data_IF_038974666215
#
_entry.id   IF_038974666215
#
_cell.length_a   1.000
_cell.length_b   1.000
_cell.length_c   1.000
_cell.angle_alpha   90.00
_cell.angle_beta   90.00
_cell.angle_gamma   90.00
#
_symmetry.space_group_name_H-M   'P 1'
#
loop_
_entity.id
_entity.type
_entity.pdbx_description
1 polymer ?
#
# COMPACT_ATOMS: atom_id res chain seq x y z
N UNK A 1 -15.17 -5.29 9.45
CA UNK A 1 -13.78 -5.40 9.74
C UNK A 1 -13.64 -6.49 10.11
N UNK A 2 -12.06 -7.13 9.62
CA UNK A 2 -11.78 -8.90 9.79
C UNK A 2 -11.77 -8.81 11.28
N UNK A 3 -11.85 -10.03 11.58
CA UNK A 3 -11.94 -11.26 13.07
C UNK A 3 -10.33 -10.59 13.84
N UNK A 4 -10.35 -10.37 14.78
CA UNK A 4 -9.11 -10.10 15.66
C UNK A 4 -8.17 -11.34 15.73
N UNK A 5 -9.52 -12.45 16.18
CA UNK A 5 -8.83 -14.00 16.48
C UNK A 5 -9.03 -14.64 14.93
N UNK A 6 -7.67 -15.40 14.62
CA UNK A 6 -7.76 -15.92 13.66
C UNK A 6 -6.87 -17.46 13.98
N UNK A 7 -7.33 -18.65 13.78
CA UNK A 7 -6.26 -19.43 13.29
C UNK A 7 -5.95 -19.80 12.09
N UNK A 8 -4.02 -19.93 12.16
CA UNK A 8 -3.81 -20.07 11.34
C UNK A 8 -3.41 -21.71 10.97
N UNK A 9 -3.80 -21.65 9.71
CA UNK A 9 -2.83 -23.60 9.48
C UNK A 9 -2.71 -23.49 7.92
N UNK A 10 -1.57 -24.21 8.29
CA UNK A 10 -0.60 -24.91 7.23
C UNK A 10 -1.38 -25.84 5.91
N UNK A 11 -2.61 -25.33 5.55
CA UNK A 11 -3.31 -25.78 4.12
C UNK A 11 -3.05 -24.74 3.28
N UNK A 12 -2.81 -23.98 3.29
CA UNK A 12 -2.84 -23.04 1.89
C UNK A 12 -4.04 -22.31 1.13
N UNK A 13 -5.44 -22.50 2.12
CA UNK A 13 -6.28 -21.98 2.11
C UNK A 13 -6.14 -20.86 3.31
N UNK A 14 -7.18 -19.76 2.64
CA UNK A 14 -7.62 -18.21 3.44
C UNK A 14 -8.40 -18.62 4.79
N UNK A 15 -7.37 -18.24 6.21
CA UNK A 15 -7.83 -18.26 7.36
C UNK A 15 -9.13 -18.36 7.68
N UNK A 16 -9.97 -17.37 6.94
CA UNK A 16 -11.03 -16.84 6.94
C UNK A 16 -12.02 -17.88 7.10
N UNK A 17 -11.65 -18.71 6.00
CA UNK A 17 -11.98 -20.06 5.52
C UNK A 17 -13.25 -20.95 6.72
N UNK A 18 -12.02 -21.21 7.63
CA UNK A 18 -12.52 -21.86 8.95
C UNK A 18 -12.96 -20.93 10.40
N UNK A 19 -12.93 -19.63 10.51
CA UNK A 19 -13.76 -18.85 10.79
C UNK A 19 -14.97 -19.34 11.31
N UNK A 20 -15.54 -19.41 12.25
CA UNK A 20 -16.78 -20.45 12.62
C UNK A 20 -17.82 -19.84 12.86
N UNK A 21 -17.74 -18.21 12.72
CA UNK A 21 -18.91 -16.87 12.73
C UNK A 21 -19.05 -16.11 11.22
N UNK A 22 -17.73 -15.68 11.35
CA UNK A 22 -17.48 -14.10 10.88
C UNK A 22 -17.94 -14.52 9.14
N UNK A 23 -18.00 -15.58 8.53
CA UNK A 23 -17.69 -16.05 7.16
C UNK A 23 -19.50 -16.32 7.00
N UNK A 24 -20.43 -16.54 8.31
CA UNK A 24 -22.31 -16.38 8.00
C UNK A 24 -22.43 -15.18 7.99
N UNK A 25 -23.25 -14.89 7.37
CA UNK A 25 -23.81 -13.36 7.26
C UNK A 25 -25.73 -13.99 6.24
N UNK A 26 -26.25 -12.99 6.15
CA UNK A 26 -27.05 -12.67 5.31
C UNK A 26 -26.97 -11.97 3.95
N UNK A 27 -28.06 -12.62 3.07
CA UNK A 27 -28.06 -12.01 1.53
C UNK A 27 -28.51 -10.78 1.61
N UNK A 28 -27.91 -9.77 1.43
CA UNK A 28 -28.55 -8.45 1.24
C UNK A 28 -29.65 -8.11 0.02
N UNK A 29 -29.91 -8.69 -0.93
CA UNK A 29 -31.09 -9.11 -1.97
C UNK A 29 -32.09 -9.61 -1.07
N UNK A 30 -32.08 -11.28 -0.59
CA UNK A 30 -33.32 -11.60 -0.70
C UNK A 30 -33.60 -11.87 1.31
N UNK A 31 -32.38 -11.30 1.81
CA UNK A 31 -32.41 -12.08 3.14
C UNK A 31 -32.01 -13.22 3.73
N UNK A 32 -31.96 -14.32 2.97
CA UNK A 32 -31.58 -15.66 3.18
C UNK A 32 -30.13 -16.07 3.61
N UNK A 33 -29.70 -16.92 3.82
CA UNK A 33 -28.68 -17.49 4.66
C UNK A 33 -27.60 -17.42 3.55
N UNK A 34 -26.12 -17.00 3.99
CA UNK A 34 -24.94 -16.97 2.77
C UNK A 34 -23.51 -16.42 3.14
N UNK A 35 -23.02 -16.98 2.61
CA UNK A 35 -21.19 -16.91 3.12
C UNK A 35 -20.63 -15.65 1.87
N UNK A 36 -19.75 -14.80 2.89
CA UNK A 36 -18.88 -13.79 2.72
C UNK A 36 -17.68 -14.41 1.97
N UNK A 37 -17.63 -13.64 0.93
CA UNK A 37 -15.91 -14.01 0.19
C UNK A 37 -14.77 -14.14 1.55
N UNK A 38 -14.11 -15.01 1.40
CA UNK A 38 -12.99 -15.75 2.40
C UNK A 38 -12.01 -14.96 1.86
N UNK A 39 -11.29 -14.67 0.72
CA UNK A 39 -9.88 -14.25 0.13
C UNK A 39 -10.13 -12.86 0.50
N UNK A 40 -8.61 -12.72 0.53
CA UNK A 40 -8.28 -11.23 0.84
C UNK A 40 -7.80 -10.51 -0.29
N UNK A 41 -8.39 -9.17 -0.70
CA UNK A 41 -7.51 -8.66 -2.15
C UNK A 41 -5.75 -8.41 -1.37
N UNK A 42 -5.18 -8.21 -2.37
CA UNK A 42 -3.42 -8.24 -2.20
C UNK A 42 -3.54 -7.04 -1.99
N UNK A 43 -1.84 -7.28 -1.16
CA UNK A 43 -1.72 -5.91 -1.01
C UNK A 43 -1.11 -4.48 -2.07
N UNK A 44 -1.37 -4.84 -3.00
CA UNK A 44 -1.00 -3.89 -4.36
C UNK A 44 -2.21 -3.01 -4.25
N UNK A 45 -3.47 -3.84 -3.83
CA UNK A 45 -4.61 -3.20 -3.64
C UNK A 45 -4.53 -1.75 -3.03
N UNK A 46 -4.00 -1.68 -1.85
CA UNK A 46 -4.13 -0.81 -0.82
C UNK A 46 -3.30 0.42 -1.36
N UNK A 47 -2.16 -0.46 -1.93
CA UNK A 47 -0.92 0.80 -2.16
C UNK A 47 -1.09 1.23 -3.75
N UNK A 48 -2.27 1.06 -4.36
CA UNK A 48 -2.31 1.46 -6.14
C UNK A 48 -3.29 3.18 -5.70
N UNK A 49 -4.13 3.45 -4.43
CA UNK A 49 -4.24 4.52 -4.26
C UNK A 49 -4.44 4.97 -2.85
N UNK A 50 -3.20 4.94 -2.32
CA UNK A 50 -2.96 5.28 -0.79
C UNK A 50 -2.95 6.59 -0.68
N UNK A 51 -1.79 7.15 -2.10
CA UNK A 51 -1.47 8.72 -2.25
C UNK A 51 -3.03 9.57 -2.07
N UNK A 52 -3.81 8.99 -2.64
CA UNK A 52 -5.18 9.75 -2.70
C UNK A 52 -5.79 9.82 -1.00
N UNK A 53 -5.97 9.37 -0.34
CA UNK A 53 -6.35 8.54 1.01
C UNK A 53 -5.33 9.57 1.98
N UNK A 54 -4.17 10.24 1.86
CA UNK A 54 -3.22 11.18 2.34
C UNK A 54 -4.13 12.24 2.64
N UNK A 55 -4.57 12.52 1.78
CA UNK A 55 -5.16 14.45 1.68
C UNK A 55 -6.28 14.29 2.76
N UNK A 56 -6.92 13.32 3.40
CA UNK A 56 -7.90 13.27 4.17
C UNK A 56 -8.22 11.85 4.51
N UNK A 57 -7.19 11.67 5.82
CA UNK A 57 -7.28 10.08 6.17
C UNK A 57 -8.17 10.20 7.06
N UNK A 58 -9.12 10.78 7.38
CA UNK A 58 -9.80 10.84 8.63
C UNK A 58 -11.71 10.87 7.91
N UNK A 59 -11.62 11.25 6.23
CA UNK A 59 -12.34 11.34 6.14
C UNK A 59 -13.62 10.40 5.85
N UNK A 60 -14.72 10.02 6.00
CA UNK A 60 -15.79 8.85 6.54
C UNK A 60 -16.76 9.02 5.24
N UNK A 61 -16.92 10.04 4.86
CA UNK A 61 -18.46 10.09 3.94
C UNK A 61 -17.74 9.92 2.36
N UNK A 62 -16.32 9.15 1.86
CA UNK A 62 -16.01 8.63 0.91
C UNK A 62 -14.65 8.28 0.79
N UNK A 63 -14.15 8.23 -0.57
CA UNK A 63 -12.77 8.16 -0.57
C UNK A 63 -11.46 8.63 0.31
N UNK A 64 -11.98 9.90 -0.54
CA UNK A 64 -11.26 11.33 0.06
C UNK A 64 -12.28 12.71 0.38
N UNK A 65 -11.31 13.82 0.64
CA UNK A 65 -12.23 14.65 0.66
C UNK A 65 -11.76 15.34 -0.88
N UNK A 66 -12.82 16.35 -1.77
CA UNK A 66 -12.76 16.43 -3.41
C UNK A 66 -11.85 17.46 -3.17
N UNK A 67 -12.44 19.34 -1.89
CA UNK A 67 -11.37 19.90 -1.64
C UNK A 67 -10.04 19.77 -1.75
N UNK A 68 -9.52 19.15 -0.93
CA UNK A 68 -8.10 18.47 -0.78
C UNK A 68 -7.49 17.39 -2.05
N UNK A 69 -8.37 16.85 -2.57
CA UNK A 69 -7.70 15.96 -4.09
C UNK A 69 -7.69 17.11 -4.85
N UNK A 70 -8.61 18.09 -5.35
CA UNK A 70 -8.28 18.85 -6.37
C UNK A 70 -7.25 20.08 -6.26
N UNK A 71 -6.96 20.44 -4.80
CA UNK A 71 -5.52 21.08 -4.57
C UNK A 71 -4.72 20.42 -4.64
N UNK A 72 -4.13 19.25 -4.07
CA UNK A 72 -3.31 18.20 -4.42
C UNK A 72 -2.44 17.76 -5.05
N UNK A 73 -3.66 17.13 -5.72
CA UNK A 73 -3.06 15.95 -7.11
C UNK A 73 -3.24 16.95 -8.90
N UNK A 74 -2.74 16.18 -9.64
CA UNK A 74 -1.91 15.13 -9.25
C UNK A 74 -0.08 15.31 -8.45
N UNK A 75 0.42 13.92 -8.15
CA UNK A 75 1.42 14.06 -7.49
C UNK A 75 2.91 14.80 -8.23
N UNK A 76 3.35 15.78 -7.96
CA UNK A 76 4.49 16.34 -8.47
C UNK A 76 5.53 16.01 -8.52
N UNK A 77 6.01 15.28 -7.57
CA UNK A 77 7.34 14.35 -7.80
C UNK A 77 6.96 13.11 -7.05
N UNK A 78 7.20 11.63 -7.71
CA UNK A 78 7.31 10.61 -6.60
C UNK A 78 8.72 9.82 -6.65
N UNK A 79 8.98 9.70 -5.67
CA UNK A 79 10.47 9.02 -5.71
C UNK A 79 10.46 7.52 -5.00
N UNK A 80 11.03 6.70 -5.55
CA UNK A 80 10.60 4.94 -5.11
C UNK A 80 11.84 4.15 -5.89
N UNK A 81 11.82 2.99 -5.31
CA UNK A 81 13.05 2.36 -6.64
C UNK A 81 12.41 1.71 -7.38
N UNK A 82 13.44 1.28 -8.01
CA UNK A 82 13.26 0.75 -9.30
C UNK A 82 12.46 -0.12 -9.69
N UNK A 83 12.18 -1.55 -8.35
CA UNK A 83 11.94 -2.60 -8.10
C UNK A 83 10.35 -2.70 -7.92
N UNK A 84 9.74 -1.32 -7.90
CA UNK A 84 8.08 -1.15 -8.20
C UNK A 84 7.91 -1.10 -9.44
N UNK A 85 8.73 -0.95 -10.57
CA UNK A 85 8.43 -0.65 -11.52
C UNK A 85 7.34 -1.20 -12.34
N UNK A 86 7.39 -2.65 -12.60
CA UNK A 86 6.41 -3.56 -13.29
C UNK A 86 5.70 -3.76 -12.36
N UNK A 87 5.28 -3.79 -10.88
CA UNK A 87 3.83 -4.42 -10.06
C UNK A 87 3.11 -2.71 -9.74
N UNK A 88 3.76 -2.45 -8.63
CA UNK A 88 3.42 -1.28 -8.04
C UNK A 88 3.04 0.15 -9.00
N UNK A 89 3.87 0.53 -9.95
CA UNK A 89 3.73 1.41 -10.44
C UNK A 89 2.70 0.89 -11.76
N UNK A 90 2.78 0.01 -12.09
CA UNK A 90 1.19 -0.51 -13.37
C UNK A 90 0.07 -0.22 -12.71
N UNK A 91 0.10 -1.01 -11.36
CA UNK A 91 -1.68 -1.17 -10.49
C UNK A 91 -1.51 0.70 -10.33
N UNK A 92 -1.26 1.28 -10.09
CA UNK A 92 -0.50 2.73 -9.51
C UNK A 92 -1.69 3.86 -10.73
N UNK A 93 -1.06 3.21 -12.18
CA UNK A 93 -1.93 4.03 -13.02
C UNK A 93 -2.75 4.34 -13.40
N UNK A 94 -3.05 2.09 -13.40
CA UNK A 94 -4.06 1.86 -13.60
C UNK A 94 -5.84 2.08 -13.12
N UNK A 95 -4.88 2.02 -11.33
CA UNK A 95 -6.49 2.64 -10.84
C UNK A 95 -6.96 3.84 -10.91
N UNK A 96 -5.59 5.18 -10.83
CA UNK A 96 -5.92 6.34 -11.15
C UNK A 96 -7.04 6.49 -12.59
N UNK A 97 -6.39 5.92 -13.87
CA UNK A 97 -7.36 5.53 -15.09
C UNK A 97 -8.56 5.02 -15.29
N UNK A 98 -8.74 4.10 -13.79
CA UNK A 98 -10.20 3.50 -13.89
C UNK A 98 -10.68 4.19 -12.91
N UNK A 99 -10.47 5.23 -12.02
CA UNK A 99 -11.01 6.10 -11.14
C UNK A 99 -11.19 7.50 -12.38
N UNK A 100 -10.65 7.59 -12.96
CA UNK A 100 -11.36 8.54 -13.51
C UNK A 100 -12.38 8.20 -15.16
N UNK A 101 -12.32 6.79 -15.17
CA UNK A 101 -13.49 6.40 -15.95
C UNK A 101 -14.89 6.12 -15.36
N UNK A 102 -14.85 6.15 -13.77
CA UNK A 102 -15.99 5.99 -12.92
C UNK A 102 -16.14 7.69 -12.71
N UNK A 103 -15.05 8.19 -12.97
CA UNK A 103 -15.62 9.75 -12.89
C UNK A 103 -15.09 10.07 -11.42
N UNK A 104 -14.26 9.96 -10.98
CA UNK A 104 -14.10 10.10 -9.68
C UNK A 104 -12.30 11.19 -9.23
N UNK A 105 -12.18 10.63 -10.44
CA UNK A 105 -10.94 11.66 -10.94
C UNK A 105 -10.84 12.72 -11.91
N UNK A 106 -9.93 13.94 -12.41
CA UNK A 106 -10.41 14.24 -13.89
C UNK A 106 -8.90 14.25 -14.37
N UNK A 107 -8.15 13.51 -13.91
CA UNK A 107 -6.69 13.56 -14.71
C UNK A 107 -6.05 12.08 -15.42
N UNK A 108 -5.55 11.85 -15.83
CA UNK A 108 -4.90 10.52 -16.37
C UNK A 108 -3.37 10.04 -15.87
N UNK A 109 -3.06 10.63 -15.11
CA UNK A 109 -1.42 9.64 -14.34
C UNK A 109 -1.66 10.75 -13.18
N UNK A 110 -1.16 9.48 -11.85
CA UNK A 110 -1.39 10.06 -10.55
C UNK A 110 -0.06 10.70 -10.44
N UNK A 111 0.95 10.92 -10.78
CA UNK A 111 2.58 11.48 -10.65
C UNK A 111 2.95 11.87 -12.23
N UNK A 112 3.19 13.57 -11.53
CA UNK A 112 3.46 14.31 -12.74
C UNK A 112 5.66 13.92 -12.99
N UNK A 113 6.23 13.31 -12.16
CA UNK A 113 7.85 13.24 -12.34
C UNK A 113 7.58 12.07 -11.00
N UNK A 114 8.05 10.44 -11.78
CA UNK A 114 8.92 9.33 -10.90
C UNK A 114 10.65 9.92 -11.26
N UNK A 115 11.04 9.72 -9.53
CA UNK A 115 12.31 9.55 -9.37
C UNK A 115 12.81 8.36 -8.71
N UNK A 116 13.59 7.24 -9.35
CA UNK A 116 14.06 6.10 -8.86
C UNK A 116 15.36 6.13 -7.77
N UNK A 117 15.37 6.01 -6.79
CA UNK A 117 16.63 6.51 -5.92
C UNK A 117 17.35 5.20 -6.48
N UNK A 118 19.06 5.10 -6.03
CA UNK A 118 19.60 4.32 -6.28
C UNK A 118 20.01 3.34 -4.90
N UNK A 119 20.51 2.23 -5.21
CA UNK A 119 20.32 1.02 -4.25
C UNK A 119 21.53 1.44 -3.52
N UNK A 120 21.20 1.14 -1.68
CA UNK A 120 22.43 1.37 -0.95
C UNK A 120 23.08 -0.15 -0.83
N UNK A 121 24.36 0.03 -0.85
CA UNK A 121 24.99 -1.62 -0.88
C UNK A 121 24.97 -1.54 0.82
N UNK A 122 25.93 -2.90 1.57
CA UNK A 122 26.39 -3.01 2.58
C UNK A 122 28.16 -2.49 2.24
N UNK A 123 28.66 -3.21 3.44
CA UNK A 123 29.72 -2.77 3.47
C UNK A 123 30.91 -3.84 2.68
N UNK A 124 29.87 -4.84 1.88
CA UNK A 124 30.15 -6.23 1.19
C UNK A 124 30.16 -5.56 0.04
N UNK A 125 29.78 -4.15 -0.62
CA UNK A 125 29.24 -4.32 -1.91
C UNK A 125 28.42 -4.89 -2.33
N UNK A 126 27.47 -5.54 -1.53
CA UNK A 126 26.36 -6.16 -2.17
C UNK A 126 24.69 -5.38 -1.15
N UNK A 127 23.74 -5.80 -1.91
CA UNK A 127 22.35 -5.37 -1.60
C UNK A 127 21.97 -5.60 -0.29
N UNK A 128 21.95 -4.73 0.38
CA UNK A 128 21.67 -4.91 1.91
C UNK A 128 20.22 -5.88 1.87
N UNK A 129 20.19 -6.88 2.95
CA UNK A 129 19.27 -8.26 3.23
C UNK A 129 19.84 -9.08 4.76
N UNK A 130 18.29 -8.82 5.24
CA UNK A 130 18.05 -9.70 7.06
C UNK A 130 18.99 -11.39 6.47
N UNK A 131 18.72 -11.89 4.91
CA UNK A 131 19.61 -12.94 5.21
C UNK A 131 20.90 -12.95 5.04
N UNK A 132 21.39 -12.11 4.75
CA UNK A 132 22.47 -11.82 4.49
C UNK A 132 23.58 -11.29 5.47
N UNK A 133 22.89 -11.16 6.47
CA UNK A 133 23.48 -10.35 7.63
C UNK A 133 23.90 -9.05 7.77
N UNK A 134 24.23 -8.47 6.55
CA UNK A 134 24.66 -7.12 6.10
C UNK A 134 24.14 -6.19 6.15
N UNK A 135 22.78 -6.04 7.10
CA UNK A 135 22.06 -5.40 7.30
C UNK A 135 22.67 -3.86 8.44
N UNK A 136 22.55 -2.71 7.87
CA UNK A 136 22.98 -1.66 8.62
C UNK A 136 21.92 -0.90 9.26
N UNK A 137 21.75 -0.42 10.45
CA UNK A 137 20.71 0.12 11.43
C UNK A 137 20.42 1.17 11.41
N UNK A 138 20.14 2.47 10.68
CA UNK A 138 19.94 3.68 11.06
C UNK A 138 20.23 4.68 12.44
N UNK A 139 19.36 4.02 13.00
CA UNK A 139 19.38 4.33 14.74
C UNK A 139 20.68 3.99 15.03
N UNK A 140 21.40 3.37 14.99
CA UNK A 140 22.69 3.45 15.62
C UNK A 140 23.79 4.56 15.47
N UNK A 141 23.74 4.89 13.54
CA UNK A 141 24.42 5.69 13.28
C UNK A 141 23.79 6.93 13.29
N UNK A 142 22.64 7.64 13.82
CA UNK A 142 22.10 8.33 13.69
C UNK A 142 22.14 8.71 15.53
N UNK A 143 22.45 8.09 16.52
CA UNK A 143 22.32 8.05 17.99
C UNK A 143 24.12 8.35 17.92
N UNK A 144 24.80 7.94 16.74
CA UNK A 144 26.22 8.48 17.24
C UNK A 144 26.82 9.40 16.52
N UNK A 145 25.91 9.78 15.14
CA UNK A 145 27.01 10.82 14.52
C UNK A 145 25.44 11.92 14.70
N UNK A 146 24.39 11.99 14.73
CA UNK A 146 22.88 12.98 14.29
C UNK A 146 22.44 12.76 13.07
N UNK A 147 21.30 13.30 12.76
CA UNK A 147 20.61 12.97 12.21
C UNK A 147 20.77 13.80 10.78
N UNK A 148 21.61 14.90 10.91
CA UNK A 148 21.85 15.94 9.95
C UNK A 148 23.20 14.88 9.21
N UNK A 149 24.02 14.63 10.03
CA UNK A 149 25.72 13.99 9.50
C UNK A 149 24.59 12.82 8.72
N UNK A 150 23.99 12.01 9.27
CA UNK A 150 23.79 10.50 9.01
C UNK A 150 22.81 11.19 6.96
N UNK A 151 22.13 12.13 7.09
CA UNK A 151 21.15 12.40 5.94
C UNK A 151 22.10 13.02 4.67
N UNK A 152 23.54 13.28 4.77
CA UNK A 152 24.69 13.79 4.38
C UNK A 152 25.94 12.40 3.89
N UNK A 153 25.22 11.14 3.93
CA UNK A 153 26.01 10.30 4.06
C UNK A 153 25.38 9.48 2.89
#
# INVERSE_FOLDING_TARGET
MLPDEIEWRPTGESPLKYHPTWKKTTCPECGGDATRETDTMDTFMCSAWYQYRYLSPEYDSGPWDKEELDYWMPVDTYTGGIEHATMHLIYFRYFTKALRDIGLLEYDEPVMKLRNQGVILGEDSEKMSKSRGNVIAPDSLVNKYGAELFAHI
#
